data_IF_625268558574
#
_entry.id   IF_625268558574
#
_cell.length_a   1.000
_cell.length_b   1.000
_cell.length_c   1.000
_cell.angle_alpha   90.00
_cell.angle_beta   90.00
_cell.angle_gamma   90.00
#
_symmetry.space_group_name_H-M   'P 1'
#
loop_
_entity.id
_entity.type
_entity.pdbx_description
1 polymer ?
#
# COMPACT_ATOMS: atom_id res chain seq x y z
N UNK A 1 15.09 0.48 12.03
CA UNK A 1 14.10 -0.74 11.29
C UNK A 1 12.69 -1.30 11.40
N UNK A 2 12.26 -2.07 10.44
CA UNK A 2 10.96 -2.44 10.99
C UNK A 2 11.10 -4.09 10.68
N UNK A 3 10.20 -4.65 10.96
CA UNK A 3 10.19 -6.49 9.72
C UNK A 3 8.69 -6.65 9.66
N UNK A 4 8.75 -7.26 8.40
CA UNK A 4 7.78 -7.30 7.73
C UNK A 4 7.17 -8.90 7.59
N UNK A 5 5.90 -8.88 8.23
CA UNK A 5 5.51 -10.38 8.13
C UNK A 5 4.85 -10.65 7.19
N UNK A 6 5.12 -11.78 6.35
CA UNK A 6 4.30 -12.26 5.35
C UNK A 6 3.50 -13.29 5.74
N UNK A 7 2.08 -13.20 5.53
CA UNK A 7 0.86 -14.21 5.58
C UNK A 7 0.39 -14.73 4.36
N UNK A 8 0.09 -16.14 4.70
CA UNK A 8 0.28 -17.00 3.70
C UNK A 8 -0.72 -16.66 2.46
N UNK A 9 -1.25 -15.69 2.59
CA UNK A 9 -2.29 -15.03 1.48
C UNK A 9 -1.46 -14.03 0.71
N UNK A 10 -0.16 -14.20 1.09
CA UNK A 10 0.64 -12.85 0.23
C UNK A 10 0.29 -11.79 0.99
N UNK A 11 -0.51 -11.50 1.82
CA UNK A 11 -0.55 -10.04 1.83
C UNK A 11 0.49 -10.20 3.62
N UNK A 12 0.38 -9.06 3.68
CA UNK A 12 1.99 -9.05 5.05
C UNK A 12 1.40 -7.38 5.88
N UNK A 13 1.58 -7.45 7.12
CA UNK A 13 1.88 -6.63 8.13
C UNK A 13 3.39 -6.40 8.81
N UNK A 14 3.37 -5.14 9.35
CA UNK A 14 4.64 -4.01 9.36
C UNK A 14 4.52 -4.59 10.87
N UNK A 15 5.30 -4.94 11.56
CA UNK A 15 5.72 -4.89 12.84
C UNK A 15 7.02 -3.94 13.57
N UNK A 16 6.71 -3.58 14.48
CA UNK A 16 7.22 -1.94 15.24
C UNK A 16 7.72 -2.74 16.45
N UNK A 17 9.02 -3.04 17.16
CA UNK A 17 9.49 -3.28 18.04
C UNK A 17 9.91 -2.35 19.08
N UNK A 18 9.23 -1.96 20.09
CA UNK A 18 9.93 -0.84 20.64
C UNK A 18 11.19 -1.60 21.88
N UNK A 19 12.34 -0.89 21.53
CA UNK A 19 13.50 -1.91 22.16
C UNK A 19 13.72 -1.29 23.70
N UNK A 20 13.86 -2.51 24.38
CA UNK A 20 13.96 -2.07 26.06
C UNK A 20 15.08 -1.11 26.15
N UNK A 21 15.62 -0.58 26.93
CA UNK A 21 16.80 0.26 27.69
C UNK A 21 17.93 -0.77 27.87
N UNK A 22 18.99 0.00 26.59
CA UNK A 22 20.39 -1.22 26.21
C UNK A 22 19.83 -2.26 25.54
N UNK A 23 18.72 -2.41 25.28
CA UNK A 23 18.29 -3.48 23.80
C UNK A 23 18.48 -2.82 22.31
N UNK A 24 19.17 -3.67 21.84
CA UNK A 24 19.25 -3.20 20.00
C UNK A 24 17.75 -3.25 19.75
N UNK A 25 17.98 -3.00 18.28
CA UNK A 25 16.25 -2.87 17.81
C UNK A 25 16.34 -4.48 17.52
N UNK A 26 17.47 -5.35 16.72
CA UNK A 26 17.27 -6.87 16.13
C UNK A 26 16.85 -7.81 17.63
N UNK A 27 17.68 -7.08 18.56
CA UNK A 27 16.94 -7.83 19.74
C UNK A 27 15.49 -8.10 19.96
N UNK A 28 14.61 -6.91 19.94
CA UNK A 28 13.40 -6.48 20.14
C UNK A 28 12.62 -7.09 18.99
N UNK A 29 13.08 -6.81 18.04
CA UNK A 29 12.47 -7.27 16.46
C UNK A 29 12.16 -9.26 16.63
N UNK A 30 13.46 -9.59 17.48
CA UNK A 30 13.85 -11.43 17.57
C UNK A 30 12.84 -11.71 18.85
N UNK A 31 12.55 -11.39 20.10
CA UNK A 31 11.59 -11.08 20.88
C UNK A 31 10.02 -11.38 20.71
N UNK A 32 9.55 -10.43 19.55
CA UNK A 32 8.45 -10.64 19.57
C UNK A 32 8.11 -11.91 18.21
N UNK A 33 8.72 -12.23 17.52
CA UNK A 33 8.74 -12.99 16.34
C UNK A 33 8.09 -14.55 16.94
N UNK A 34 8.33 -15.21 18.16
CA UNK A 34 7.99 -16.25 18.38
C UNK A 34 6.38 -15.99 18.68
N UNK A 35 5.65 -15.04 19.17
CA UNK A 35 4.37 -14.65 19.49
C UNK A 35 3.96 -14.94 17.97
N UNK A 36 4.56 -14.82 16.81
CA UNK A 36 3.85 -14.63 15.09
C UNK A 36 3.80 -16.14 14.57
N UNK A 37 4.11 -16.86 15.20
CA UNK A 37 3.96 -18.22 14.78
C UNK A 37 5.17 -18.65 13.41
N UNK A 38 6.01 -17.97 13.79
CA UNK A 38 7.33 -18.20 12.25
C UNK A 38 6.56 -17.56 11.87
N UNK A 39 5.64 -17.19 11.16
CA UNK A 39 5.74 -16.16 9.47
C UNK A 39 6.73 -15.97 9.04
N UNK A 40 7.07 -15.86 7.69
CA UNK A 40 8.27 -15.54 7.19
C UNK A 40 8.51 -14.01 7.58
N UNK A 41 9.89 -13.43 7.81
CA UNK A 41 9.34 -11.90 7.57
C UNK A 41 11.18 -11.36 6.84
N UNK A 42 10.93 -10.32 6.78
CA UNK A 42 12.11 -9.36 6.42
C UNK A 42 12.29 -8.40 7.28
N UNK A 43 13.58 -7.92 7.14
CA UNK A 43 14.00 -6.63 8.13
C UNK A 43 14.33 -5.58 7.42
N UNK A 44 13.40 -4.43 7.45
CA UNK A 44 13.80 -3.28 6.39
C UNK A 44 14.21 -2.24 6.94
N UNK A 45 14.39 -1.26 6.31
CA UNK A 45 15.24 0.12 6.87
C UNK A 45 14.41 0.83 6.74
N UNK A 46 14.07 1.67 7.93
CA UNK A 46 12.74 2.75 8.16
C UNK A 46 13.30 3.87 6.80
N UNK A 47 14.39 4.45 6.32
CA UNK A 47 14.18 4.90 5.07
C UNK A 47 14.45 4.49 3.91
N UNK A 48 13.91 3.11 3.62
CA UNK A 48 13.62 2.40 2.73
C UNK A 48 11.90 2.08 2.69
N UNK A 49 10.93 2.43 3.95
CA UNK A 49 9.87 2.54 4.15
C UNK A 49 9.25 3.66 3.09
N UNK A 50 8.59 3.55 2.25
CA UNK A 50 8.06 4.29 1.19
C UNK A 50 6.27 5.09 2.55
N UNK A 51 6.23 6.27 2.59
CA UNK A 51 5.25 7.09 3.57
C UNK A 51 4.12 6.52 3.72
N UNK A 52 3.63 6.94 4.46
CA UNK A 52 2.12 6.47 5.08
C UNK A 52 1.05 7.09 3.61
N UNK A 53 0.12 6.63 2.49
CA UNK A 53 -0.51 6.51 1.44
C UNK A 53 0.04 5.87 0.12
N UNK A 54 0.86 4.83 0.71
CA UNK A 54 1.29 3.80 -0.80
C UNK A 54 1.16 2.69 -0.06
N UNK A 55 0.52 1.62 0.63
CA UNK A 55 0.41 1.03 1.40
C UNK A 55 0.24 -0.25 0.51
N UNK A 56 -0.71 0.06 -0.42
CA UNK A 56 -1.68 -0.45 -1.61
C UNK A 56 -0.10 -1.31 -2.49
N UNK A 57 0.80 -0.32 -2.90
CA UNK A 57 1.70 -0.24 -4.23
C UNK A 57 3.03 -1.35 -3.27
N UNK A 58 2.67 -2.04 -1.59
CA UNK A 58 3.84 -3.13 -1.61
C UNK A 58 3.31 -4.20 -2.03
N UNK A 59 3.98 -5.33 -2.45
CA UNK A 59 3.56 -6.86 -2.28
C UNK A 59 4.90 -7.46 -1.81
N UNK A 60 4.63 -8.65 -1.89
CA UNK A 60 5.42 -9.62 -1.58
C UNK A 60 5.41 -10.65 -2.95
N UNK A 61 6.83 -10.54 -3.06
CA UNK A 61 7.46 -11.28 -4.68
C UNK A 61 7.77 -12.68 -4.59
N UNK A 62 7.42 -13.81 -2.87
CA UNK A 62 8.06 -14.92 -2.51
C UNK A 62 9.34 -14.75 -1.98
N UNK A 63 10.34 -13.80 -1.90
CA UNK A 63 11.45 -13.80 -1.53
C UNK A 63 11.72 -12.48 -0.85
N UNK A 64 10.91 -11.43 -1.51
CA UNK A 64 11.36 -10.02 -0.82
C UNK A 64 10.27 -9.27 -0.65
N UNK A 65 9.90 -8.10 0.12
CA UNK A 65 8.90 -7.03 -0.06
C UNK A 65 9.61 -5.80 -0.94
N UNK A 66 8.53 -6.01 -2.44
CA UNK A 66 8.85 -5.43 -3.47
C UNK A 66 7.84 -3.94 -2.98
N UNK A 67 8.09 -3.22 -3.86
CA UNK A 67 7.51 -1.76 -4.21
C UNK A 67 7.20 -1.46 -5.58
N UNK A 68 6.02 -1.79 -6.14
CA UNK A 68 5.29 -1.40 -7.50
C UNK A 68 4.83 -0.07 -7.33
N UNK A 69 5.35 0.95 -7.99
CA UNK A 69 4.97 1.59 -8.53
C UNK A 69 3.78 1.70 -9.31
N UNK A 70 3.56 0.87 -10.37
CA UNK A 70 2.70 0.86 -11.38
C UNK A 70 1.30 0.58 -10.56
N UNK A 71 0.95 0.12 -9.72
CA UNK A 71 -0.28 0.06 -8.69
C UNK A 71 -0.78 0.64 -8.12
N UNK A 72 -2.07 1.32 -8.95
CA UNK A 72 -2.22 2.66 -8.68
C UNK A 72 -3.19 2.65 -7.00
N UNK A 73 -2.79 3.58 -6.48
CA UNK A 73 -3.91 3.68 -5.02
C UNK A 73 -5.46 4.29 -5.06
N UNK A 74 -6.42 3.55 -4.57
CA UNK A 74 -7.85 3.77 -4.34
C UNK A 74 -7.82 5.58 -4.48
N UNK A 75 -7.15 6.17 -4.03
CA UNK A 75 -7.36 7.64 -4.11
C UNK A 75 -6.62 8.04 -5.47
N UNK A 76 -5.35 7.46 -5.85
CA UNK A 76 -4.83 8.14 -7.71
C UNK A 76 -6.02 7.46 -8.61
N UNK A 77 -6.64 6.31 -8.58
CA UNK A 77 -7.90 5.84 -9.53
C UNK A 77 -9.09 7.43 -9.02
N UNK A 78 -8.95 7.38 -8.04
CA UNK A 78 -10.40 8.44 -8.09
C UNK A 78 -10.03 9.81 -8.49
N UNK A 79 -8.46 10.34 -8.63
CA UNK A 79 -7.93 11.53 -8.68
C UNK A 79 -7.55 11.41 -10.33
N UNK A 80 -7.38 10.34 -11.10
CA UNK A 80 -7.17 10.42 -12.75
C UNK A 80 -9.17 10.36 -13.00
N UNK A 81 -10.16 9.54 -12.42
CA UNK A 81 -11.22 9.47 -12.48
C UNK A 81 -11.78 11.16 -12.32
N UNK A 82 -11.52 11.89 -11.67
CA UNK A 82 -11.61 13.50 -11.40
C UNK A 82 -11.32 13.96 -12.59
N UNK A 83 -9.94 14.11 -13.07
CA UNK A 83 -9.84 14.42 -14.04
C UNK A 83 -10.16 14.21 -15.55
N UNK A 84 -10.52 12.83 -15.69
CA UNK A 84 -10.99 12.85 -16.76
C UNK A 84 -12.45 13.02 -17.23
N UNK A 85 -13.02 13.38 -15.82
CA UNK A 85 -14.42 14.56 -15.97
C UNK A 85 -14.27 15.58 -16.33
N UNK A 86 -13.31 16.45 -15.53
CA UNK A 86 -12.62 17.91 -16.25
C UNK A 86 -12.75 18.52 -17.53
N UNK A 87 -11.81 17.04 -17.70
CA UNK A 87 -11.03 17.57 -19.37
C UNK A 87 -11.90 17.02 -20.34
N UNK A 88 -13.22 16.10 -19.45
CA UNK A 88 -14.43 15.90 -20.98
C UNK A 88 -15.10 16.95 -20.55
N UNK A 89 -15.77 17.59 -19.43
CA UNK A 89 -16.52 18.82 -19.73
C UNK A 89 -16.17 20.14 -19.97
N UNK A 90 -14.74 19.79 -20.01
CA UNK A 90 -13.66 21.21 -20.91
C UNK A 90 -14.10 21.02 -22.65
N UNK A 91 -14.26 20.53 -23.13
CA UNK A 91 -14.41 20.08 -24.49
C UNK A 91 -15.82 20.98 -24.80
N UNK A 92 -15.34 21.62 -25.93
CA UNK A 92 -16.60 22.34 -26.91
C UNK A 92 -17.97 21.86 -26.83
N UNK A 93 -17.87 20.47 -27.00
CA UNK A 93 -18.70 19.25 -27.21
C UNK A 93 -18.44 17.74 -26.15
N UNK A 94 -19.09 18.25 -25.10
CA UNK A 94 -18.70 17.09 -24.03
C UNK A 94 -19.83 15.86 -24.47
N UNK A 95 -18.86 15.07 -23.77
CA UNK A 95 -19.87 13.25 -24.38
C UNK A 95 -20.11 12.95 -22.87
N UNK A 96 -21.72 13.44 -22.68
CA UNK A 96 -22.10 13.26 -21.22
C UNK A 96 -22.60 11.40 -21.67
N UNK A 97 -22.59 10.95 -22.24
CA UNK A 97 -22.70 9.30 -22.17
C UNK A 97 -21.29 8.74 -21.26
N UNK A 98 -19.93 9.07 -21.96
CA UNK A 98 -19.01 8.91 -21.18
C UNK A 98 -18.84 9.55 -20.28
N UNK A 99 -19.18 10.99 -19.95
CA UNK A 99 -19.04 11.54 -18.30
C UNK A 99 -20.00 10.52 -17.30
N UNK A 100 -20.83 10.31 -18.01
CA UNK A 100 -21.93 9.28 -16.85
C UNK A 100 -21.52 8.21 -16.41
N UNK A 101 -20.66 7.39 -17.50
CA UNK A 101 -19.63 5.95 -17.61
C UNK A 101 -18.57 6.16 -16.27
N UNK A 102 -18.27 7.69 -16.59
CA UNK A 102 -16.89 7.52 -15.28
C UNK A 102 -16.94 7.92 -14.24
N UNK A 103 -18.65 8.86 -14.22
CA UNK A 103 -18.94 8.89 -12.52
C UNK A 103 -19.36 7.83 -12.02
N UNK A 104 -20.70 6.69 -12.66
CA UNK A 104 -20.46 5.47 -12.23
C UNK A 104 -19.77 4.60 -11.69
N UNK A 105 -17.61 4.82 -12.41
CA UNK A 105 -17.05 4.18 -12.10
C UNK A 105 -16.14 4.46 -10.85
N UNK A 106 -16.49 6.07 -10.69
CA UNK A 106 -16.27 6.40 -9.26
C UNK A 106 -16.86 6.18 -7.94
N UNK A 107 -18.53 6.23 -8.13
CA UNK A 107 -19.66 5.88 -7.17
C UNK A 107 -18.78 4.94 -6.62
N UNK A 108 -19.09 3.79 -7.85
CA UNK A 108 -18.32 2.11 -7.63
C UNK A 108 -17.06 1.62 -6.58
N UNK A 109 -15.91 2.84 -6.73
CA UNK A 109 -14.93 2.71 -6.53
C UNK A 109 -14.68 3.57 -4.88
N UNK A 110 -16.20 3.89 -4.18
CA UNK A 110 -15.80 4.18 -2.93
C UNK A 110 -16.92 3.57 -1.84
N UNK A 111 -17.13 2.41 -2.66
CA UNK A 111 -17.83 1.45 -1.52
C UNK A 111 -17.16 -0.11 -1.38
#
# INVERSE_FOLDING_TARGET
MRRIFIKPDGSFFIHLAIPHAGESIKSALNRVWPERGGLPFEDVSVANFPTEGVREQWKWDGNKVVYDPSVKTQMQILRELEKQIDDELELESPNMVKIMRLVRKKEKGQL
#
